data_IF_932728777691
#
_entry.id   IF_932728777691
#
_cell.length_a   1.000
_cell.length_b   1.000
_cell.length_c   1.000
_cell.angle_alpha   90.00
_cell.angle_beta   90.00
_cell.angle_gamma   90.00
#
_symmetry.space_group_name_H-M   'P 1'
#
loop_
_entity.id
_entity.type
_entity.pdbx_description
1 polymer ?
#
# COMPACT_ATOMS: atom_id res chain seq x y z
N UNK A 1 17.96 13.86 3.66
CA UNK A 1 16.31 14.22 4.13
C UNK A 1 16.03 15.07 4.31
N UNK A 2 14.51 15.41 3.29
CA UNK A 2 13.97 16.64 3.61
C UNK A 2 12.52 16.59 4.92
N UNK A 3 12.67 17.83 5.42
CA UNK A 3 11.99 17.68 6.72
C UNK A 3 10.51 16.98 6.63
N UNK A 4 9.74 17.27 5.51
CA UNK A 4 8.60 16.45 5.15
C UNK A 4 8.59 15.01 5.23
N UNK A 5 10.02 14.08 4.95
CA UNK A 5 10.12 13.09 5.41
C UNK A 5 10.15 12.80 6.77
N UNK A 6 10.57 13.13 7.72
CA UNK A 6 10.72 13.04 9.47
C UNK A 6 9.10 13.01 10.01
N UNK A 7 8.21 14.10 9.09
CA UNK A 7 6.94 14.51 9.67
C UNK A 7 6.14 13.20 8.86
N UNK A 8 6.74 12.40 7.80
CA UNK A 8 5.69 11.09 7.05
C UNK A 8 6.17 10.08 8.37
N UNK A 9 7.67 10.02 8.43
CA UNK A 9 7.78 8.72 9.73
C UNK A 9 6.91 9.05 10.74
N UNK A 10 7.20 10.02 11.75
CA UNK A 10 6.29 10.32 12.60
C UNK A 10 4.89 9.84 12.65
N UNK A 11 4.05 10.07 11.17
CA UNK A 11 2.90 9.99 11.59
C UNK A 11 2.60 8.36 10.78
N UNK A 12 3.22 7.93 10.18
CA UNK A 12 3.27 6.63 9.75
C UNK A 12 3.76 5.46 10.90
N UNK A 13 4.61 5.78 11.72
CA UNK A 13 5.00 5.16 12.99
C UNK A 13 3.76 5.58 14.12
N UNK A 14 2.91 6.59 14.19
CA UNK A 14 2.09 6.94 15.29
C UNK A 14 0.53 6.28 14.65
N UNK A 15 0.35 5.64 13.33
CA UNK A 15 -0.34 4.83 12.81
C UNK A 15 -0.18 3.39 13.17
N UNK A 16 1.60 3.08 12.60
CA UNK A 16 1.94 1.71 13.39
C UNK A 16 1.52 1.12 15.10
N UNK A 17 1.96 1.92 15.45
CA UNK A 17 1.83 1.99 16.74
C UNK A 17 0.49 1.99 17.32
N UNK A 18 -0.51 2.77 16.94
CA UNK A 18 -1.88 2.80 17.21
C UNK A 18 -2.52 1.60 16.60
N UNK A 19 -2.21 0.93 15.38
CA UNK A 19 -2.54 -0.76 14.90
C UNK A 19 -1.81 -1.69 15.52
N UNK A 20 -0.53 -1.47 16.19
CA UNK A 20 -0.30 -2.88 16.83
C UNK A 20 -0.82 -2.92 18.27
N UNK A 21 -0.91 -1.50 19.26
CA UNK A 21 -1.43 -1.43 20.63
C UNK A 21 -2.93 -1.07 20.11
N UNK A 22 -3.81 -1.48 19.20
CA UNK A 22 -5.23 -1.23 19.38
C UNK A 22 -6.06 -1.42 20.29
N UNK A 23 -5.68 -2.75 20.77
CA UNK A 23 -6.99 -3.54 21.99
C UNK A 23 -6.52 -2.85 23.14
N UNK A 24 -5.63 -2.08 23.29
CA UNK A 24 -4.85 -1.33 24.24
C UNK A 24 -5.16 -0.10 24.73
N UNK A 25 -5.29 1.09 23.15
CA UNK A 25 -5.77 2.29 23.05
C UNK A 25 -7.10 2.44 22.77
N UNK A 26 -8.12 0.79 22.36
CA UNK A 26 -9.33 1.49 22.31
C UNK A 26 -10.27 1.40 23.33
N UNK A 27 -11.40 2.53 23.55
CA UNK A 27 -11.92 2.40 25.03
C UNK A 27 -13.06 1.56 24.65
N UNK A 28 -13.41 1.41 23.74
CA UNK A 28 -14.93 0.36 23.63
C UNK A 28 -14.57 -0.50 22.54
N UNK A 29 -15.37 -2.10 23.07
CA UNK A 29 -15.65 -2.98 22.00
C UNK A 29 -15.80 -2.28 20.33
N UNK A 30 -15.46 -2.50 19.14
CA UNK A 30 -15.54 -2.13 18.36
C UNK A 30 -16.64 -2.24 17.27
N UNK A 31 -17.42 -3.50 17.82
CA UNK A 31 -18.31 -4.33 17.45
C UNK A 31 -19.51 -4.21 18.59
N UNK A 32 -19.46 -3.45 19.52
CA UNK A 32 -20.30 -2.98 20.75
C UNK A 32 -21.64 -2.38 19.99
N UNK A 33 -22.99 -1.94 19.34
CA UNK A 33 -23.69 -1.20 19.54
C UNK A 33 -24.38 -0.57 20.97
N UNK A 34 -25.26 0.27 20.18
CA UNK A 34 -25.98 1.06 21.67
C UNK A 34 -26.32 1.73 20.32
N UNK A 35 -27.47 1.29 20.08
CA UNK A 35 -28.81 2.17 19.40
C UNK A 35 -29.30 3.56 19.70
N UNK A 36 -29.50 3.49 21.50
CA UNK A 36 -29.73 4.68 22.35
C UNK A 36 -28.58 6.10 21.69
N UNK A 37 -27.14 5.63 21.88
CA UNK A 37 -26.35 6.67 21.20
C UNK A 37 -26.15 6.79 20.09
N UNK A 38 -26.96 6.68 18.92
CA UNK A 38 -27.00 7.04 17.45
C UNK A 38 -26.00 7.85 17.32
N UNK A 39 -25.74 8.62 16.38
CA UNK A 39 -24.77 9.79 15.51
C UNK A 39 -24.30 10.76 16.84
N UNK A 40 -23.87 10.54 18.22
CA UNK A 40 -23.71 11.69 19.41
C UNK A 40 -22.53 12.22 19.09
N UNK A 41 -22.34 13.59 19.27
CA UNK A 41 -20.79 13.86 18.70
C UNK A 41 -19.89 13.58 19.62
N UNK A 42 -18.81 14.14 19.35
CA UNK A 42 -17.51 14.36 20.54
C UNK A 42 -17.92 14.19 21.39
N UNK A 43 -17.84 13.55 22.86
CA UNK A 43 -17.83 13.97 24.34
C UNK A 43 -16.55 13.38 24.74
N UNK A 44 -16.74 13.43 25.78
CA UNK A 44 -15.53 12.92 26.80
C UNK A 44 -15.87 11.86 26.77
N UNK A 45 -16.92 10.76 26.91
CA UNK A 45 -16.85 9.25 26.64
C UNK A 45 -16.66 8.72 25.67
N UNK A 46 -16.64 9.80 24.49
CA UNK A 46 -16.58 9.18 23.01
C UNK A 46 -15.73 10.93 22.11
N UNK A 47 -14.84 10.17 22.06
CA UNK A 47 -13.93 11.08 21.70
C UNK A 47 -14.33 11.77 20.17
N UNK A 48 -14.10 10.56 19.62
CA UNK A 48 -15.10 11.00 18.30
C UNK A 48 -16.40 11.04 18.31
N UNK A 49 -16.91 10.27 18.83
CA UNK A 49 -18.62 10.17 18.70
C UNK A 49 -18.60 9.19 18.09
N UNK A 50 -20.37 8.90 17.97
CA UNK A 50 -20.39 7.68 17.82
C UNK A 50 -21.03 7.50 16.00
N UNK A 51 -21.19 6.26 16.03
CA UNK A 51 -21.77 5.89 14.44
C UNK A 51 -22.82 5.80 14.40
N UNK A 52 -23.76 5.17 13.35
CA UNK A 52 -24.83 5.10 13.41
C UNK A 52 -25.81 3.88 13.56
N UNK A 53 -24.73 2.94 14.47
CA UNK A 53 -25.05 1.71 15.31
C UNK A 53 -24.62 2.51 16.63
N UNK A 54 -24.01 3.55 16.91
CA UNK A 54 -24.02 3.86 18.44
C UNK A 54 -22.41 3.35 18.77
N UNK A 55 -21.68 2.87 17.58
CA UNK A 55 -20.30 2.05 17.94
C UNK A 55 -19.28 3.40 18.11
N UNK A 56 -18.52 3.03 19.18
CA UNK A 56 -17.51 4.20 19.18
C UNK A 56 -16.69 4.18 17.56
N UNK A 57 -16.33 5.37 17.70
CA UNK A 57 -15.48 5.96 16.51
C UNK A 57 -13.82 6.19 16.67
N UNK A 58 -13.91 6.36 17.98
CA UNK A 58 -11.98 6.65 18.31
C UNK A 58 -11.65 4.97 18.29
N UNK A 59 -12.30 4.25 18.87
CA UNK A 59 -12.02 2.90 19.55
C UNK A 59 -11.77 2.16 17.51
N UNK A 60 -12.91 2.17 16.95
CA UNK A 60 -13.01 1.76 15.37
C UNK A 60 -12.19 2.25 14.43
N UNK A 61 -11.20 3.72 14.36
CA UNK A 61 -10.36 4.27 13.81
C UNK A 61 -9.19 3.43 13.81
N UNK A 62 -8.67 3.43 14.92
CA UNK A 62 -7.73 2.67 15.53
C UNK A 62 -7.84 1.58 15.31
N UNK A 63 -8.65 0.48 15.35
CA UNK A 63 -8.68 -0.91 14.86
C UNK A 63 -9.25 -0.84 13.18
N UNK A 64 -9.33 -0.17 13.01
CA UNK A 64 -9.63 0.44 11.15
C UNK A 64 -7.92 0.81 10.49
N UNK A 65 -6.91 1.26 11.23
CA UNK A 65 -5.41 1.39 11.40
C UNK A 65 -5.00 -0.13 10.94
N UNK A 66 -5.07 -0.82 11.84
CA UNK A 66 -4.48 -2.63 11.83
C UNK A 66 -5.06 -3.01 10.69
N UNK A 67 -6.32 -2.87 10.36
CA UNK A 67 -6.97 -3.66 9.43
C UNK A 67 -6.53 -2.86 8.02
N UNK A 68 -6.20 -1.63 7.70
CA UNK A 68 -6.08 -0.57 6.81
C UNK A 68 -4.69 -0.68 6.22
N UNK A 69 -3.58 -1.16 7.11
CA UNK A 69 -2.23 -0.84 7.31
C UNK A 69 -1.95 -2.53 7.27
N UNK A 70 -2.84 -3.62 7.34
CA UNK A 70 -2.20 -4.98 7.52
C UNK A 70 -2.47 -5.12 5.68
N UNK A 71 -3.83 -4.82 5.37
CA UNK A 71 -4.26 -4.81 3.79
C UNK A 71 -3.05 -4.27 2.58
N UNK A 72 -2.19 -2.67 3.01
CA UNK A 72 -1.31 -1.93 2.21
C UNK A 72 -0.22 -2.84 2.51
N UNK A 73 0.35 -3.29 3.84
CA UNK A 73 1.91 -3.92 3.62
C UNK A 73 1.58 -5.63 3.29
N UNK A 74 0.12 -5.76 3.08
CA UNK A 74 0.80 -7.34 2.41
C UNK A 74 0.60 -7.31 0.66
N UNK A 75 -0.29 -6.62 0.21
CA UNK A 75 -0.32 -5.78 -0.87
C UNK A 75 0.49 -5.53 -1.71
N UNK A 76 1.84 -4.54 -1.09
CA UNK A 76 2.75 -3.84 -1.57
C UNK A 76 4.47 -4.97 -1.77
N UNK A 77 3.96 -5.77 -0.27
CA UNK A 77 4.94 -6.87 0.00
C UNK A 77 4.91 -8.35 -1.10
N UNK A 78 3.72 -8.86 -1.56
CA UNK A 78 3.45 -9.81 -2.28
C UNK A 78 3.68 -8.92 -3.98
N UNK A 79 3.14 -7.85 -4.11
CA UNK A 79 3.61 -7.36 -5.29
C UNK A 79 5.12 -7.04 -5.52
N UNK A 80 5.90 -6.67 -4.84
CA UNK A 80 6.83 -6.41 -4.63
C UNK A 80 7.86 -7.47 -5.26
N UNK A 81 7.45 -8.40 -4.30
CA UNK A 81 8.38 -9.73 -4.29
C UNK A 81 7.89 -10.31 -5.58
N UNK A 82 6.73 -10.69 -6.16
CA UNK A 82 6.56 -10.92 -7.63
C UNK A 82 6.81 -10.01 -8.62
N UNK A 83 6.50 -8.78 -8.60
CA UNK A 83 7.23 -7.52 -9.52
C UNK A 83 8.78 -7.91 -9.68
N UNK A 84 9.53 -8.15 -8.61
CA UNK A 84 10.72 -7.94 -8.50
C UNK A 84 11.42 -9.38 -9.07
N UNK A 85 11.03 -10.34 -9.02
CA UNK A 85 10.66 -11.83 -9.14
C UNK A 85 11.10 -11.75 -11.11
N UNK A 86 9.77 -11.34 -11.66
CA UNK A 86 9.68 -10.92 -13.26
C UNK A 86 9.97 -10.01 -13.58
N UNK A 87 10.59 -8.87 -13.06
CA UNK A 87 11.24 -7.79 -13.69
C UNK A 87 12.70 -7.91 -13.53
N UNK A 88 13.26 -9.01 -12.60
CA UNK A 88 15.11 -9.14 -13.30
C UNK A 88 14.95 -10.24 -13.58
N UNK A 89 14.58 -11.25 -14.30
CA UNK A 89 13.85 -12.22 -15.28
C UNK A 89 13.83 -12.10 -16.72
N UNK A 90 12.58 -10.79 -16.90
CA UNK A 90 13.17 -10.05 -17.76
C UNK A 90 14.06 -9.54 -17.96
N UNK A 91 15.00 -8.42 -17.38
CA UNK A 91 16.05 -7.63 -17.48
C UNK A 91 16.94 -8.36 -18.00
N UNK A 92 17.13 -9.36 -16.83
CA UNK A 92 18.60 -9.85 -16.83
C UNK A 92 18.66 -11.20 -18.26
N UNK A 93 17.51 -12.17 -18.95
CA UNK A 93 17.81 -12.36 -20.20
C UNK A 93 18.13 -11.84 -21.17
N UNK A 94 16.62 -10.77 -20.84
CA UNK A 94 16.60 -10.40 -22.75
C UNK A 94 15.83 -11.03 -23.70
N UNK A 95 15.72 -10.54 -24.63
CA UNK A 95 15.83 -11.46 -26.32
C UNK A 95 14.06 -11.61 -25.86
N UNK A 96 13.69 -12.48 -26.00
CA UNK A 96 13.00 -13.00 -26.29
C UNK A 96 11.81 -13.29 -25.21
N UNK A 97 12.80 -13.56 -23.83
CA UNK A 97 11.68 -13.34 -22.32
C UNK A 97 11.41 -12.41 -22.27
N UNK A 98 12.25 -11.14 -22.44
CA UNK A 98 11.98 -9.57 -22.12
C UNK A 98 11.00 -9.47 -22.92
N UNK A 99 11.00 -9.67 -24.36
CA UNK A 99 9.32 -9.11 -25.28
C UNK A 99 8.22 -9.57 -25.12
N UNK A 100 8.50 -10.99 -24.40
CA UNK A 100 7.49 -11.72 -23.68
C UNK A 100 6.45 -10.92 -22.69
N UNK A 101 7.18 -10.93 -21.63
CA UNK A 101 6.73 -10.58 -20.54
C UNK A 101 6.84 -9.31 -20.39
N UNK A 102 7.85 -8.16 -21.20
CA UNK A 102 6.90 -6.29 -20.88
C UNK A 102 6.56 -6.18 -22.19
N UNK A 103 6.60 -6.83 -23.59
CA UNK A 103 6.06 -6.33 -24.79
C UNK A 103 4.82 -6.67 -24.43
N UNK A 104 4.29 -8.05 -23.94
CA UNK A 104 2.90 -8.92 -23.77
C UNK A 104 2.11 -8.76 -22.35
N UNK A 105 2.68 -9.37 -21.60
CA UNK A 105 2.40 -9.49 -20.16
C UNK A 105 2.21 -8.25 -19.86
N UNK A 106 3.32 -7.27 -19.61
CA UNK A 106 3.06 -6.24 -18.57
C UNK A 106 2.15 -5.28 -19.24
N UNK A 107 1.76 -5.39 -20.65
CA UNK A 107 0.83 -4.08 -21.45
C UNK A 107 -0.19 -5.08 -21.12
N UNK A 108 -0.66 -6.09 -21.09
CA UNK A 108 -1.73 -6.66 -21.12
C UNK A 108 -2.36 -6.47 -19.73
N UNK A 109 -1.74 -6.24 -18.54
CA UNK A 109 -2.36 -5.46 -17.37
C UNK A 109 -2.18 -4.38 -17.30
N UNK A 110 -1.71 -3.54 -18.31
CA UNK A 110 -1.42 -2.00 -18.12
C UNK A 110 -2.61 -1.27 -18.94
N UNK A 111 -3.43 -2.22 -20.11
CA UNK A 111 -4.13 -1.99 -20.55
C UNK A 111 -5.45 -1.60 -19.88
N UNK A 112 -5.73 -1.93 -19.38
CA UNK A 112 -6.75 -1.78 -18.04
C UNK A 112 -6.67 -0.63 -17.43
N UNK A 113 -7.56 0.25 -17.05
CA UNK A 113 -7.35 0.76 -15.89
C UNK A 113 -7.77 -0.01 -14.28
N UNK A 114 -6.89 0.60 -13.48
CA UNK A 114 -6.30 -0.43 -12.58
C UNK A 114 -7.05 -0.66 -11.66
N UNK A 115 -8.24 0.31 -11.32
CA UNK A 115 -9.51 -0.01 -10.71
C UNK A 115 -10.37 -0.86 -10.83
N UNK A 116 -10.95 -0.17 -12.01
CA UNK A 116 -11.99 -0.81 -12.63
C UNK A 116 -11.55 -2.77 -12.77
N UNK A 117 -10.18 -2.91 -13.01
CA UNK A 117 -9.48 -4.58 -13.10
C UNK A 117 -9.57 -4.79 -11.77
N UNK A 118 -9.63 -4.39 -10.67
CA UNK A 118 -9.72 -4.19 -9.00
C UNK A 118 -11.40 -4.51 -8.42
N UNK A 119 -12.23 -3.69 -9.44
CA UNK A 119 -13.32 -3.54 -9.56
C UNK A 119 -13.96 -5.04 -9.78
N UNK A 120 -13.96 -5.38 -10.90
CA UNK A 120 -14.02 -7.12 -11.68
C UNK A 120 -13.69 -8.14 -11.50
N UNK A 121 -12.26 -7.89 -10.73
CA UNK A 121 -11.42 -9.17 -10.06
C UNK A 121 -12.36 -9.45 -8.40
N UNK A 122 -12.89 -8.44 -7.35
CA UNK A 122 -13.28 -8.65 -6.43
C UNK A 122 -15.09 -8.58 -6.50
N UNK A 123 -15.62 -8.10 -7.35
CA UNK A 123 -16.95 -8.75 -7.72
C UNK A 123 -17.08 -9.96 -8.39
N UNK A 124 -16.00 -10.41 -8.51
CA UNK A 124 -15.79 -12.18 -9.29
C UNK A 124 -15.43 -13.04 -7.89
N UNK A 125 -14.38 -12.62 -7.71
CA UNK A 125 -14.34 -13.55 -6.29
C UNK A 125 -15.02 -13.04 -4.93
N UNK A 126 -15.87 -12.12 -4.90
CA UNK A 126 -16.62 -11.75 -3.87
C UNK A 126 -16.02 -11.08 -2.44
N UNK A 127 -16.83 -10.20 -2.00
CA UNK A 127 -16.27 -9.63 -0.73
C UNK A 127 -15.28 -10.34 0.56
N UNK A 128 -14.30 -10.08 0.85
CA UNK A 128 -13.44 -10.16 2.42
C UNK A 128 -12.32 -9.67 2.09
N UNK A 129 -11.72 -9.77 2.83
CA UNK A 129 -10.18 -9.07 3.12
C UNK A 129 -9.14 -10.09 2.58
N UNK A 130 -8.89 -11.01 2.28
CA UNK A 130 -8.21 -12.19 1.82
C UNK A 130 -8.33 -11.87 -0.07
N UNK A 131 -9.34 -12.00 -0.32
CA UNK A 131 -10.04 -11.82 -1.94
C UNK A 131 -9.53 -10.65 -2.90
N UNK A 132 -9.93 -9.54 -1.68
CA UNK A 132 -9.45 -7.93 -1.93
C UNK A 132 -8.07 -7.70 -1.95
N UNK A 133 -6.98 -8.15 -1.09
CA UNK A 133 -5.87 -8.51 -1.14
C UNK A 133 -5.20 -9.15 -2.41
N UNK A 134 -5.67 -10.41 -2.24
CA UNK A 134 -5.14 -11.18 -3.93
C UNK A 134 -5.56 -10.24 -5.30
N UNK A 135 -6.62 -9.65 -4.83
CA UNK A 135 -7.39 -8.50 -6.05
C UNK A 135 -6.17 -7.39 -6.34
N UNK A 136 -5.67 -6.45 -5.33
CA UNK A 136 -4.63 -6.17 -5.70
C UNK A 136 -3.50 -6.28 -6.11
N UNK A 137 -3.53 -7.54 -5.56
CA UNK A 137 -1.74 -7.80 -5.69
C UNK A 137 -1.76 -8.34 -7.18
N UNK A 138 -2.82 -9.10 -7.78
CA UNK A 138 -2.46 -9.63 -9.19
C UNK A 138 -2.61 -8.34 -10.06
N UNK A 139 -2.54 -6.79 -9.57
CA UNK A 139 -2.81 -5.71 -10.24
C UNK A 139 -1.32 -4.91 -10.27
N UNK A 140 -0.85 -4.89 -8.76
CA UNK A 140 0.36 -3.98 -8.14
C UNK A 140 1.77 -4.42 -8.89
N UNK A 141 1.78 -5.95 -9.09
CA UNK A 141 3.20 -5.97 -9.26
C UNK A 141 3.61 -5.65 -10.21
N UNK A 142 3.35 -5.30 -11.51
CA UNK A 142 3.61 -4.78 -12.58
C UNK A 142 4.56 -3.76 -11.95
N UNK A 143 3.98 -2.76 -11.99
CA UNK A 143 4.53 -1.73 -11.62
C UNK A 143 6.04 -2.06 -11.05
N UNK A 144 6.26 -2.99 -9.93
CA UNK A 144 7.77 -3.11 -9.59
C UNK A 144 8.25 -4.06 -10.53
N UNK A 145 7.44 -4.87 -11.41
CA UNK A 145 8.17 -5.68 -12.51
C UNK A 145 9.21 -5.02 -13.33
N UNK A 146 7.96 -3.33 -13.95
CA UNK A 146 9.03 -2.74 -14.48
C UNK A 146 9.94 -1.94 -13.84
N UNK A 147 10.03 -1.53 -13.00
CA UNK A 147 10.88 -0.70 -12.18
C UNK A 147 12.31 -1.59 -12.02
N UNK A 148 12.50 -3.08 -11.66
CA UNK A 148 13.46 -3.94 -11.62
C UNK A 148 13.91 -4.62 -12.97
N UNK A 149 13.01 -4.64 -13.91
CA UNK A 149 13.69 -4.71 -15.19
C UNK A 149 14.67 -3.47 -15.44
N UNK A 150 13.82 -2.26 -15.30
CA UNK A 150 14.49 -0.94 -16.10
C UNK A 150 15.78 -1.03 -14.97
N UNK A 151 15.99 -1.29 -14.08
CA UNK A 151 17.73 -1.58 -13.31
C UNK A 151 18.32 -2.28 -13.71
N UNK A 152 17.68 -3.27 -13.64
CA UNK A 152 18.44 -4.38 -14.06
C UNK A 152 19.38 -4.60 -15.56
N UNK A 153 18.37 -3.87 -16.30
CA UNK A 153 19.05 -3.73 -17.68
C UNK A 153 19.95 -2.45 -17.94
N UNK A 154 20.19 -1.88 -16.62
CA UNK A 154 21.07 -0.59 -16.24
C UNK A 154 22.31 -1.52 -15.88
N UNK A 155 22.46 -2.31 -14.56
CA UNK A 155 23.39 -2.88 -13.68
C UNK A 155 24.09 -3.76 -14.24
N UNK A 156 23.23 -4.15 -15.51
CA UNK A 156 24.19 -5.58 -16.56
C UNK A 156 24.95 -4.90 -17.26
N UNK A 157 25.20 -3.67 -17.65
CA UNK A 157 26.17 -2.92 -18.49
C UNK A 157 27.27 -2.31 -17.76
N UNK A 158 27.34 -2.41 -16.15
CA UNK A 158 28.49 -2.30 -15.66
C UNK A 158 29.48 -2.89 -15.94
N UNK A 159 30.91 -2.67 -15.87
CA UNK A 159 31.88 -2.85 -15.80
C UNK A 159 32.28 -4.32 -14.71
N UNK A 160 31.80 -3.86 -13.32
CA UNK A 160 32.11 -5.23 -12.64
C UNK A 160 31.32 -6.61 -13.00
N UNK A 161 29.79 -6.26 -13.18
CA UNK A 161 29.51 -7.20 -13.93
C UNK A 161 29.62 -7.74 -15.03
N UNK A 162 30.48 -7.48 -16.17
CA UNK A 162 31.14 -7.61 -17.34
C UNK A 162 32.27 -8.23 -17.08
N UNK A 163 32.90 -8.00 -16.14
CA UNK A 163 34.28 -8.56 -15.24
C UNK A 163 34.14 -9.92 -14.70
N UNK A 164 32.95 -9.75 -13.89
CA UNK A 164 32.30 -11.43 -13.35
C UNK A 164 32.31 -12.18 -14.50
N UNK A 165 30.92 -11.59 -15.33
CA UNK A 165 31.30 -12.45 -16.52
C UNK A 165 32.20 -12.93 -16.93
N UNK A 166 32.96 -12.50 -17.84
CA UNK A 166 34.59 -12.52 -18.05
C UNK A 166 35.49 -13.57 -17.14
N UNK A 167 35.49 -13.69 -15.90
CA UNK A 167 35.62 -14.34 -14.72
C UNK A 167 35.39 -15.77 -14.72
N UNK A 168 34.17 -16.10 -15.60
CA UNK A 168 33.24 -17.23 -15.37
C UNK A 168 32.15 -17.83 -14.41
N UNK A 169 31.67 -16.36 -13.85
CA UNK A 169 30.57 -16.39 -12.88
C UNK A 169 29.45 -16.73 -13.41
N UNK A 170 28.73 -17.60 -12.90
CA UNK A 170 27.13 -18.09 -13.06
C UNK A 170 26.61 -17.01 -13.36
N UNK A 171 25.23 -17.45 -13.81
CA UNK A 171 23.83 -16.55 -13.98
C UNK A 171 23.88 -15.89 -12.57
N UNK A 172 23.03 -16.98 -11.55
CA UNK A 172 22.41 -16.53 -10.14
C UNK A 172 23.43 -15.75 -9.76
N UNK A 173 24.90 -16.16 -9.66
CA UNK A 173 25.73 -15.50 -8.47
C UNK A 173 25.78 -13.83 -9.36
N UNK A 174 25.68 -13.99 -10.60
CA UNK A 174 26.16 -12.42 -11.17
C UNK A 174 24.92 -11.65 -11.01
N UNK A 175 23.22 -12.78 -11.07
CA UNK A 175 21.91 -11.97 -10.61
C UNK A 175 21.96 -11.60 -9.04
N UNK A 176 22.32 -12.61 -8.17
CA UNK A 176 21.73 -12.49 -6.87
C UNK A 176 23.01 -11.63 -6.05
N UNK A 177 24.48 -11.78 -6.62
CA UNK A 177 25.50 -10.87 -5.48
C UNK A 177 25.64 -9.45 -6.72
N UNK A 178 25.69 -9.47 -7.41
CA UNK A 178 25.88 -8.65 -8.36
C UNK A 178 24.86 -7.37 -8.88
N UNK A 179 24.13 -7.56 -9.03
CA UNK A 179 22.75 -7.39 -10.11
C UNK A 179 21.98 -6.55 -8.60
N UNK A 180 21.02 -7.67 -8.29
CA UNK A 180 19.97 -7.45 -7.53
C UNK A 180 20.53 -6.68 -6.20
N UNK A 181 21.07 -6.50 -5.54
CA UNK A 181 21.42 -5.55 -4.34
C UNK A 181 21.73 -4.30 -4.77
N UNK A 182 22.28 -3.75 -6.49
CA UNK A 182 22.35 -2.69 -6.68
C UNK A 182 21.43 -2.14 -7.32
N UNK A 183 20.13 -2.89 -7.79
CA UNK A 183 18.67 -2.39 -8.20
C UNK A 183 17.47 -2.48 -6.95
N UNK A 184 18.09 -2.73 -6.08
CA UNK A 184 16.64 -2.77 -5.36
C UNK A 184 16.47 -1.58 -4.88
N UNK A 185 17.21 -0.60 -4.88
CA UNK A 185 16.91 0.70 -4.03
C UNK A 185 15.92 1.40 -4.72
N UNK A 186 15.47 1.48 -5.71
CA UNK A 186 14.55 2.53 -6.75
C UNK A 186 12.80 1.34 -6.16
N UNK A 187 13.27 0.50 -5.69
CA UNK A 187 12.24 -0.80 -5.39
C UNK A 187 11.52 0.02 -4.02
N UNK A 188 12.43 0.49 -3.24
CA UNK A 188 12.16 0.72 -1.62
C UNK A 188 11.47 2.43 -1.61
N UNK A 189 11.80 2.85 -2.79
CA UNK A 189 11.00 4.43 -2.82
C UNK A 189 9.68 3.67 -3.62
N UNK A 190 9.39 3.03 -4.25
CA UNK A 190 8.08 2.40 -5.17
C UNK A 190 7.93 1.46 -3.90
N UNK A 191 8.17 0.70 -3.62
CA UNK A 191 7.25 0.19 -2.07
C UNK A 191 6.63 1.60 -1.19
N UNK A 192 7.42 2.14 -1.06
CA UNK A 192 6.92 3.32 0.18
C UNK A 192 5.64 4.11 -0.66
N UNK A 193 5.28 4.43 -1.73
CA UNK A 193 4.73 5.12 -2.60
C UNK A 193 3.27 3.97 -2.77
N UNK A 194 4.12 2.90 -3.05
CA UNK A 194 2.71 2.02 -3.46
C UNK A 194 2.08 1.41 -1.68
N UNK A 195 2.12 1.81 -0.74
CA UNK A 195 1.83 1.90 0.36
C UNK A 195 0.49 3.10 0.39
N UNK A 196 0.80 4.48 0.10
CA UNK A 196 -0.13 4.83 -0.13
C UNK A 196 -1.38 4.67 -0.92
N UNK A 197 -1.06 4.17 -1.91
CA UNK A 197 -1.53 3.54 -3.47
C UNK A 197 -2.58 2.24 -2.51
N UNK A 198 -2.25 1.06 -2.10
CA UNK A 198 -2.43 0.48 -1.93
C UNK A 198 -4.01 0.43 -0.65
N UNK A 199 -3.51 1.51 0.21
CA UNK A 199 -4.81 2.12 1.46
C UNK A 199 -5.71 2.51 0.30
N UNK A 200 -4.99 3.52 -0.45
CA UNK A 200 -6.18 4.55 -1.21
C UNK A 200 -6.97 3.57 -2.24
N UNK A 201 -6.31 2.43 -2.42
CA UNK A 201 -7.07 1.59 -3.33
C UNK A 201 -7.92 0.83 -2.48
N UNK A 202 -7.95 0.05 -1.14
CA UNK A 202 -8.78 -0.65 -0.10
C UNK A 202 -9.77 0.44 0.08
N UNK A 203 -9.53 1.60 0.42
CA UNK A 203 -10.57 2.91 0.42
C UNK A 203 -11.60 2.70 -0.35
N UNK A 204 -11.32 2.90 -1.38
CA UNK A 204 -11.96 3.24 -2.53
C UNK A 204 -12.56 1.79 -3.22
N UNK A 205 -11.95 0.68 -2.81
CA UNK A 205 -12.82 -0.60 -3.20
C UNK A 205 -13.95 -0.73 -1.92
N UNK A 206 -13.75 -0.62 -0.43
CA UNK A 206 -14.64 -0.48 0.40
C UNK A 206 -15.62 0.30 0.57
N UNK A 207 -15.33 1.81 -0.36
CA UNK A 207 -16.21 3.06 -0.54
C UNK A 207 -17.33 2.50 -1.57
N UNK A 208 -17.03 1.63 -2.47
CA UNK A 208 -17.88 1.05 -3.16
C UNK A 208 -18.53 -0.27 -2.50
N UNK A 209 -18.39 -0.79 -1.72
CA UNK A 209 -19.21 -1.56 -0.66
C UNK A 209 -18.79 -3.29 -1.32
N UNK A 210 -17.48 -3.44 -2.05
CA UNK A 210 -16.77 -4.29 -2.31
C UNK A 210 -15.55 -4.64 -1.53
N UNK A 211 -15.39 -3.73 -0.39
CA UNK A 211 -14.07 -4.02 0.57
C UNK A 211 -14.20 -5.39 1.81
N UNK A 212 -13.87 -4.90 2.60
CA UNK A 212 -14.02 -5.61 4.19
C UNK A 212 -15.53 -5.82 4.64
N UNK A 213 -16.09 -6.75 4.75
CA UNK A 213 -17.32 -6.52 4.77
C UNK A 213 -17.53 -6.27 6.47
N UNK A 214 -18.61 -6.09 7.32
CA UNK A 214 -19.06 -5.40 8.66
C UNK A 214 -18.72 -7.16 9.73
N UNK A 215 -18.13 -7.24 10.56
CA UNK A 215 -18.27 -6.26 11.62
C UNK A 215 -17.00 -5.39 11.55
N UNK A 216 -16.24 -6.02 10.96
CA UNK A 216 -14.47 -5.24 10.89
C UNK A 216 -14.62 -3.62 10.18
N UNK A 217 -13.99 -3.25 11.20
CA UNK A 217 -13.89 -1.53 10.95
C UNK A 217 -12.55 -1.98 10.08
N UNK A 218 -12.46 -1.50 9.08
CA UNK A 218 -11.26 -0.59 7.86
C UNK A 218 -12.27 1.01 7.25
N UNK A 219 -10.95 1.50 7.65
CA UNK A 219 -11.22 2.92 7.29
C UNK A 219 -12.32 3.34 5.96
N UNK A 220 -12.40 2.37 4.69
CA UNK A 220 -12.60 2.21 3.81
C UNK A 220 -14.33 2.31 4.27
N UNK A 221 -14.55 1.28 4.82
CA UNK A 221 -16.24 0.77 5.19
C UNK A 221 -16.80 1.68 6.10
N UNK A 222 -16.12 2.50 7.13
CA UNK A 222 -16.55 3.52 8.02
C UNK A 222 -17.05 4.62 6.84
N UNK A 223 -15.68 5.17 6.17
CA UNK A 223 -16.62 6.15 5.55
C UNK A 223 -17.65 5.76 4.34
N UNK A 224 -17.86 4.64 3.72
CA UNK A 224 -19.27 4.41 3.53
C UNK A 224 -20.06 4.56 3.90
N UNK A 225 -20.09 3.33 5.58
CA UNK A 225 -21.09 4.08 6.42
C UNK A 225 -21.38 5.16 6.82
N UNK A 226 -21.10 6.29 6.53
CA UNK A 226 -20.91 7.65 6.70
C UNK A 226 -21.62 8.62 5.83
N UNK A 227 -21.27 8.16 4.52
CA UNK A 227 -21.69 8.62 3.45
C UNK A 227 -23.02 9.49 3.53
N UNK A 228 -23.91 8.73 3.81
CA UNK A 228 -25.41 9.56 3.88
C UNK A 228 -25.57 9.75 4.77
N UNK A 229 -25.10 10.56 6.09
CA UNK A 229 -25.25 10.81 7.22
C UNK A 229 -24.29 12.07 7.63
N UNK A 230 -23.54 12.43 6.16
CA UNK A 230 -22.87 13.30 6.09
C UNK A 230 -23.34 14.95 6.83
N UNK A 231 -24.28 15.34 6.30
CA UNK A 231 -24.82 16.66 6.68
C UNK A 231 -25.09 16.54 8.27
N UNK A 232 -25.58 15.34 8.61
CA UNK A 232 -26.66 15.36 10.48
C UNK A 232 -24.82 15.01 11.11
N UNK A 233 -24.25 14.18 10.86
CA UNK A 233 -23.14 13.60 11.74
C UNK A 233 -21.57 13.73 11.16
N UNK A 234 -20.83 15.08 10.70
CA UNK A 234 -19.71 15.12 9.78
C UNK A 234 -18.72 14.17 10.20
N UNK A 235 -18.20 14.08 11.63
CA UNK A 235 -17.72 13.64 12.44
C UNK A 235 -17.41 12.00 11.89
N UNK A 236 -18.47 11.58 12.06
CA UNK A 236 -18.36 9.70 11.63
C UNK A 236 -17.99 9.83 10.23
N UNK A 237 -17.60 10.42 9.08
CA UNK A 237 -17.02 10.55 8.09
C UNK A 237 -15.01 11.31 8.05
N UNK A 238 -14.97 12.61 8.83
CA UNK A 238 -13.98 13.14 9.31
C UNK A 238 -13.01 12.16 9.69
N UNK A 239 -13.49 11.37 10.56
CA UNK A 239 -12.16 10.79 11.42
C UNK A 239 -11.30 10.22 10.74
N UNK A 240 -11.94 8.98 10.14
CA UNK A 240 -11.64 8.28 9.13
C UNK A 240 -10.97 8.33 7.92
N UNK A 241 -11.62 9.24 7.52
CA UNK A 241 -11.19 10.02 5.90
C UNK A 241 -10.22 10.59 6.06
N UNK A 242 -9.40 11.47 7.39
CA UNK A 242 -8.35 11.69 7.77
C UNK A 242 -7.44 10.79 7.85
N UNK A 243 -7.63 9.77 8.88
CA UNK A 243 -6.65 9.06 9.32
C UNK A 243 -6.24 8.22 7.11
N UNK A 244 -7.21 7.93 6.77
CA UNK A 244 -6.81 7.56 5.11
C UNK A 244 -5.71 9.32 4.67
N UNK A 245 -6.36 9.96 4.44
CA UNK A 245 -5.41 11.17 3.92
C UNK A 245 -4.16 11.31 4.63
N UNK A 246 -4.14 10.97 5.70
CA UNK A 246 -2.65 11.14 6.62
C UNK A 246 -1.68 10.40 6.16
N UNK A 247 -2.43 9.03 6.30
CA UNK A 247 -1.67 7.64 6.00
C UNK A 247 -0.92 7.78 4.92
N UNK A 248 -1.72 8.58 3.20
CA UNK A 248 -1.38 8.65 2.20
C UNK A 248 -0.10 10.28 1.94
N UNK A 249 -0.35 10.47 2.05
CA UNK A 249 0.62 11.75 2.97
C UNK A 249 1.90 11.42 3.36
N UNK A 250 1.82 10.50 5.04
CA UNK A 250 2.89 10.11 5.47
C UNK A 250 4.05 9.52 4.35
N UNK A 251 3.10 8.03 3.92
CA UNK A 251 4.42 7.19 2.51
C UNK A 251 4.17 7.93 1.61
N UNK A 252 3.91 9.15 0.98
CA UNK A 252 4.23 9.83 0.00
C UNK A 252 5.65 10.85 0.60
N UNK A 253 5.61 11.52 1.81
CA UNK A 253 6.76 12.50 2.11
C UNK A 253 7.46 11.29 2.46
N UNK A 254 7.55 10.00 3.00
CA UNK A 254 8.86 8.93 3.08
C UNK A 254 9.17 8.29 1.63
N UNK A 255 8.65 8.00 0.84
CA UNK A 255 8.78 7.80 -0.74
C UNK A 255 9.79 9.14 -1.35
N UNK A 256 9.43 10.13 -1.24
CA UNK A 256 10.02 11.33 -1.80
C UNK A 256 11.38 11.47 -0.83
N UNK A 257 11.27 11.32 0.00
CA UNK A 257 12.58 11.68 1.12
C UNK A 257 13.72 10.05 1.19
N UNK A 258 13.17 9.25 1.05
CA UNK A 258 13.63 8.20 0.41
C UNK A 258 14.65 8.66 -1.02
N UNK A 259 14.39 8.37 -1.65
CA UNK A 259 14.50 9.03 -3.34
C UNK A 259 15.17 9.89 -2.89
N UNK A 260 15.21 11.13 -2.47
CA UNK A 260 16.02 12.36 -2.21
C UNK A 260 17.68 11.74 -1.50
N UNK A 261 17.31 10.72 -0.44
CA UNK A 261 18.31 9.93 0.48
C UNK A 261 19.45 8.92 -0.45
N UNK A 262 18.37 8.23 -1.47
CA UNK A 262 18.90 7.24 -2.09
C UNK A 262 20.09 8.03 -3.80
N UNK A 263 19.64 8.63 -3.96
CA UNK A 263 19.96 9.63 -5.39
C UNK A 263 21.51 10.16 -5.33
N UNK A 264 22.61 9.70 -5.86
CA UNK A 264 23.65 9.47 -5.48
C UNK A 264 24.22 11.50 -5.72
N UNK A 265 23.52 12.13 -6.88
CA UNK A 265 23.99 13.15 -6.94
C UNK A 265 23.55 14.19 -6.37
N UNK A 266 22.73 13.77 -5.68
CA UNK A 266 22.60 15.30 -4.11
C UNK A 266 23.76 15.45 -3.13
N UNK A 267 24.55 13.81 -2.75
CA UNK A 267 25.90 13.92 -2.05
C UNK A 267 26.67 14.70 -2.27
N UNK A 268 26.84 15.19 -3.73
CA UNK A 268 28.43 16.01 -4.59
C UNK A 268 28.10 17.34 -4.22
N UNK A 269 26.87 17.63 -3.98
CA UNK A 269 26.88 19.66 -3.08
C UNK A 269 26.09 19.47 -1.54
#
# INVERSE_FOLDING_TARGET
MSKLAYIGFAIAGLFILAAIFAPFIATYDVTAQNLAMRYVGPTAEHWFGTDGLGRDVFSRVVFGARISLEVGITVVFVSAIFGTVIGAIAGFYGGFVDRFLSGYVFNVFLAFPGLLLAIALVAFLGAGQGKLIAALCVIGWVGYARVMRGQVLKVREYDYVLAARALGASNLRILFTHILPNAVQPLIVQASLGMAGAVLSEASLSFLGLGIPPPAPSWGTMVEEARQFFSNSPHVLFFPGLAIALTVLAFNFIGDGLREYLDPKQRSR
#
